data_IF_690685435539
#
_entry.id   IF_690685435539
#
_cell.length_a   1.000
_cell.length_b   1.000
_cell.length_c   1.000
_cell.angle_alpha   90.00
_cell.angle_beta   90.00
_cell.angle_gamma   90.00
#
_symmetry.space_group_name_H-M   'P 1'
#
loop_
_entity.id
_entity.type
_entity.pdbx_description
1 polymer ?
#
# COMPACT_ATOMS: atom_id res chain seq x y z
N UNK A 1 18.14 -3.18 15.58
CA UNK A 1 18.93 -2.09 14.93
C UNK A 1 20.09 -0.96 15.22
N UNK A 2 21.28 -0.79 14.94
CA UNK A 2 21.43 0.68 15.95
C UNK A 2 21.15 1.64 14.99
N UNK A 3 20.75 2.90 15.74
CA UNK A 3 20.38 4.16 15.07
C UNK A 3 21.35 4.98 14.36
N UNK A 4 21.93 4.93 12.95
CA UNK A 4 22.74 6.05 12.58
C UNK A 4 22.21 7.14 12.12
N UNK A 5 22.62 8.04 13.11
CA UNK A 5 22.53 9.78 12.88
C UNK A 5 22.90 10.18 11.24
N UNK A 6 22.69 10.16 10.35
CA UNK A 6 22.86 10.70 9.28
C UNK A 6 23.34 12.04 9.19
N UNK A 7 24.65 12.86 9.12
CA UNK A 7 25.04 14.25 8.60
C UNK A 7 25.99 14.28 8.05
N UNK A 8 25.37 15.61 6.88
CA UNK A 8 26.43 15.81 6.10
C UNK A 8 28.02 16.47 6.73
N UNK A 9 27.58 17.07 7.77
CA UNK A 9 28.86 17.83 8.71
C UNK A 9 29.83 16.32 9.28
N UNK A 10 29.65 15.09 9.30
CA UNK A 10 30.62 14.24 9.97
C UNK A 10 30.78 12.92 8.82
N UNK A 11 30.84 13.27 7.42
CA UNK A 11 30.64 12.79 6.30
C UNK A 11 30.07 10.97 6.56
N UNK A 12 29.03 10.77 7.32
CA UNK A 12 28.46 9.93 7.66
C UNK A 12 26.83 9.81 6.46
N UNK A 13 26.67 10.46 5.78
CA UNK A 13 25.44 10.59 4.93
C UNK A 13 25.52 9.66 3.82
N UNK A 14 24.66 8.90 4.09
CA UNK A 14 24.54 7.91 3.44
C UNK A 14 23.29 8.63 2.16
N UNK A 15 23.84 8.08 1.03
CA UNK A 15 23.63 9.03 -0.66
C UNK A 15 22.11 7.73 -0.91
N UNK A 16 21.37 8.19 -1.64
CA UNK A 16 20.09 7.82 -1.90
C UNK A 16 20.72 6.52 -2.90
N UNK A 17 21.76 6.15 -3.70
CA UNK A 17 22.70 5.19 -4.34
C UNK A 17 22.51 4.04 -3.60
N UNK A 18 23.43 4.69 -2.21
CA UNK A 18 23.74 3.49 -1.74
C UNK A 18 22.48 2.48 -1.08
N UNK A 19 21.76 3.64 -0.76
CA UNK A 19 20.71 2.83 0.13
C UNK A 19 19.49 1.96 -1.40
N UNK A 20 19.30 2.51 -2.45
CA UNK A 20 18.87 1.96 -3.32
C UNK A 20 19.55 0.40 -4.07
N UNK A 21 20.55 0.45 -3.58
CA UNK A 21 21.54 -0.86 -3.75
C UNK A 21 21.15 -2.42 -2.48
N UNK A 22 20.90 -1.85 -1.56
CA UNK A 22 20.11 -2.54 -0.59
C UNK A 22 18.98 -2.62 -0.47
N UNK A 23 18.26 -1.47 -0.82
CA UNK A 23 16.95 -1.90 -0.90
C UNK A 23 16.15 -1.81 -1.83
N UNK A 24 14.97 -2.58 -2.22
CA UNK A 24 14.31 -2.64 -3.04
C UNK A 24 13.43 -1.15 -3.90
N UNK A 25 13.38 -0.82 -4.84
CA UNK A 25 13.11 0.40 -4.84
C UNK A 25 11.63 0.69 -4.57
N UNK A 26 10.71 -0.27 -4.68
CA UNK A 26 9.40 0.10 -4.47
C UNK A 26 9.06 0.16 -3.09
N UNK A 27 9.90 -0.75 -2.15
CA UNK A 27 10.29 -0.47 -0.90
C UNK A 27 10.37 0.77 -0.15
N UNK A 28 11.17 1.14 -1.01
CA UNK A 28 11.89 2.63 -0.67
C UNK A 28 11.11 3.83 -0.95
N UNK A 29 10.62 3.54 -1.89
CA UNK A 29 9.43 4.85 -2.40
C UNK A 29 8.26 4.36 -1.32
N UNK A 30 7.47 3.67 -1.03
CA UNK A 30 6.27 3.12 -0.80
C UNK A 30 6.84 3.98 0.96
N UNK A 31 7.76 3.75 1.13
CA UNK A 31 8.17 3.93 2.70
C UNK A 31 8.63 5.28 2.82
N UNK A 32 9.22 5.93 1.86
CA UNK A 32 8.87 7.78 1.98
C UNK A 32 7.48 8.11 2.22
N UNK A 33 6.71 7.44 1.14
CA UNK A 33 5.39 7.99 0.87
C UNK A 33 4.23 7.85 1.68
N UNK A 34 5.18 6.95 2.82
CA UNK A 34 4.14 7.05 4.41
C UNK A 34 4.37 7.95 5.09
N UNK A 35 5.03 8.97 5.18
CA UNK A 35 5.61 10.00 5.81
C UNK A 35 5.28 11.49 4.77
N UNK A 36 4.63 12.57 5.68
CA UNK A 36 4.32 13.81 4.99
C UNK A 36 5.69 14.20 4.43
N UNK A 37 6.25 15.39 3.90
CA UNK A 37 6.83 16.01 3.25
C UNK A 37 8.20 16.73 4.23
N UNK A 38 7.15 16.80 5.64
CA UNK A 38 7.89 18.08 6.67
C UNK A 38 8.25 17.00 7.58
N UNK A 39 7.60 15.85 7.87
CA UNK A 39 7.77 14.64 9.00
C UNK A 39 9.25 14.37 8.78
N UNK A 40 9.79 14.17 10.22
CA UNK A 40 11.29 13.73 10.15
C UNK A 40 10.74 12.25 10.42
N UNK A 41 11.96 11.44 9.52
CA UNK A 41 11.38 10.03 9.45
C UNK A 41 12.63 9.70 9.93
N UNK A 42 12.87 8.18 10.64
CA UNK A 42 13.54 7.60 10.76
C UNK A 42 13.29 6.33 9.47
N UNK A 43 14.32 5.93 9.04
CA UNK A 43 14.21 4.85 7.87
C UNK A 43 14.71 3.37 8.13
N UNK A 44 14.00 2.28 8.28
CA UNK A 44 14.38 1.16 8.64
C UNK A 44 14.71 -0.03 7.88
N UNK A 45 16.21 0.06 7.80
CA UNK A 45 16.40 -0.87 6.51
C UNK A 45 16.43 -2.40 6.88
N UNK A 46 15.76 -2.97 8.07
CA UNK A 46 15.82 -4.40 8.52
C UNK A 46 14.35 -4.42 7.50
N UNK A 47 13.18 -3.84 7.86
CA UNK A 47 11.96 -3.47 7.82
C UNK A 47 11.72 -3.29 6.19
N UNK A 48 12.30 -3.01 5.80
CA UNK A 48 12.46 -2.10 4.06
C UNK A 48 13.05 -3.54 3.64
N UNK A 49 13.91 -4.51 4.10
CA UNK A 49 13.78 -5.82 2.96
C UNK A 49 13.51 -7.07 3.68
N UNK A 50 12.62 -6.86 4.40
CA UNK A 50 11.66 -7.75 5.18
C UNK A 50 10.57 -8.28 4.37
N UNK A 51 10.45 -10.04 3.74
CA UNK A 51 9.13 -10.35 3.30
C UNK A 51 7.73 -10.91 4.29
N UNK A 52 7.72 -10.00 5.76
CA UNK A 52 6.31 -10.40 5.76
C UNK A 52 5.62 -9.59 6.11
N UNK A 53 4.59 -10.04 7.27
CA UNK A 53 3.31 -8.35 7.30
C UNK A 53 3.81 -7.55 7.90
N UNK A 54 5.26 -7.52 8.35
CA UNK A 54 5.52 -6.20 9.74
C UNK A 54 5.86 -5.31 8.56
N UNK A 55 6.60 -5.49 7.00
CA UNK A 55 7.07 -4.48 5.54
C UNK A 55 5.46 -4.48 5.46
N UNK A 56 4.64 -3.21 5.22
CA UNK A 56 3.87 -2.90 4.82
C UNK A 56 3.36 -2.35 3.28
N UNK A 57 4.89 -2.52 2.67
CA UNK A 57 5.27 -2.43 1.41
C UNK A 57 4.97 -3.95 0.83
N UNK A 58 5.88 -5.11 1.31
CA UNK A 58 5.06 -6.31 1.35
C UNK A 58 3.80 -6.89 1.33
N UNK A 59 2.91 -6.51 2.52
CA UNK A 59 1.76 -6.52 2.62
C UNK A 59 0.40 -6.31 1.53
N UNK A 60 0.98 -5.19 1.03
CA UNK A 60 -0.04 -4.82 -0.44
C UNK A 60 0.45 -5.57 -1.37
N UNK A 61 1.73 -5.69 -1.47
CA UNK A 61 1.92 -6.62 -3.01
C UNK A 61 1.30 -8.10 -2.83
N UNK A 62 1.64 -8.47 -1.55
CA UNK A 62 0.92 -10.14 -1.75
C UNK A 62 -0.36 -9.72 -1.38
N UNK A 63 -0.91 -9.12 -1.03
CA UNK A 63 -2.41 -8.84 -0.88
C UNK A 63 -3.11 -8.90 -2.31
N UNK A 64 -2.10 -8.00 -3.52
CA UNK A 64 -2.49 -7.81 -4.49
C UNK A 64 -2.13 -9.08 -5.50
N UNK A 65 -1.34 -10.11 -5.42
CA UNK A 65 -0.80 -11.21 -5.83
C UNK A 65 -2.04 -11.87 -5.28
N UNK A 66 -2.81 -12.13 -4.44
CA UNK A 66 -3.66 -13.08 -4.09
C UNK A 66 -4.70 -12.61 -4.66
N UNK A 67 -5.42 -11.25 -4.61
CA UNK A 67 -5.89 -10.88 -5.99
C UNK A 67 -5.98 -11.80 -7.05
N UNK A 68 -5.19 -11.32 -7.62
CA UNK A 68 -4.73 -11.80 -8.82
C UNK A 68 -4.87 -13.17 -9.07
N UNK A 69 -4.31 -13.79 -8.19
CA UNK A 69 -4.24 -15.58 -8.19
C UNK A 69 -5.81 -15.98 -8.11
N UNK A 70 -6.52 -15.14 -7.39
CA UNK A 70 -8.37 -15.48 -7.42
C UNK A 70 -8.62 -15.44 -8.81
N UNK A 71 -8.77 -13.90 -9.67
CA UNK A 71 -9.45 -14.16 -11.04
C UNK A 71 -8.49 -15.11 -11.78
N UNK A 72 -7.41 -15.36 -11.85
CA UNK A 72 -6.71 -16.90 -12.89
C UNK A 72 -6.84 -18.08 -12.24
N UNK A 73 -7.58 -18.89 -10.73
CA UNK A 73 -8.36 -19.44 -10.29
C UNK A 73 -9.67 -19.61 -11.19
N UNK A 74 -10.41 -18.61 -11.04
CA UNK A 74 -12.04 -18.65 -11.62
C UNK A 74 -11.41 -18.31 -13.11
N UNK A 75 -10.87 -17.99 -13.83
CA UNK A 75 -10.91 -17.87 -15.41
C UNK A 75 -9.93 -19.47 -15.89
N UNK A 76 -9.78 -20.34 -15.07
CA UNK A 76 -9.65 -21.60 -15.35
C UNK A 76 -10.67 -22.29 -15.42
N UNK A 77 -11.77 -21.85 -14.33
CA UNK A 77 -13.34 -22.80 -14.53
C UNK A 77 -14.26 -21.74 -15.18
N UNK A 78 -13.79 -20.78 -16.20
CA UNK A 78 -14.58 -20.42 -17.20
C UNK A 78 -15.58 -19.26 -16.57
N UNK A 79 -14.94 -18.88 -15.42
CA UNK A 79 -15.64 -17.73 -14.97
C UNK A 79 -14.94 -16.30 -14.83
N UNK A 80 -15.60 -15.26 -15.80
CA UNK A 80 -14.76 -14.01 -15.87
C UNK A 80 -15.38 -13.18 -15.37
N UNK A 81 -14.89 -11.83 -14.76
CA UNK A 81 -15.37 -10.61 -14.04
C UNK A 81 -16.15 -10.16 -15.27
N UNK A 82 -17.68 -9.79 -14.68
CA UNK A 82 -18.82 -9.15 -15.39
C UNK A 82 -19.43 -7.72 -14.25
N UNK A 83 -20.18 -7.14 -14.71
CA UNK A 83 -21.03 -5.67 -14.53
C UNK A 83 -21.80 -6.89 -13.82
N UNK A 84 -21.96 -6.29 -12.48
CA UNK A 84 -23.22 -6.75 -11.42
C UNK A 84 -24.47 -5.95 -11.91
N UNK A 85 -25.95 -6.65 -11.49
CA UNK A 85 -27.18 -5.98 -12.15
C UNK A 85 -27.47 -5.84 -10.23
N UNK A 86 -28.02 -4.59 -10.17
CA UNK A 86 -29.08 -4.25 -8.92
C UNK A 86 -29.32 -5.34 -7.91
N UNK A 87 -30.23 -5.96 -8.42
CA UNK A 87 -30.19 -7.47 -7.62
C UNK A 87 -29.46 -8.09 -7.24
N UNK A 88 -28.30 -8.53 -7.95
CA UNK A 88 -26.72 -8.94 -7.45
C UNK A 88 -26.10 -8.24 -6.66
N UNK A 89 -25.86 -6.63 -6.41
CA UNK A 89 -25.46 -5.51 -5.81
C UNK A 89 -26.33 -5.88 -4.30
N UNK A 90 -27.15 -6.55 -4.36
CA UNK A 90 -28.57 -6.22 -3.44
C UNK A 90 -28.09 -7.61 -2.22
N UNK A 91 -27.74 -8.36 -2.92
CA UNK A 91 -27.47 -9.44 -1.92
C UNK A 91 -25.82 -9.04 -0.88
N UNK A 92 -24.88 -8.17 -1.64
CA UNK A 92 -24.23 -7.73 -0.73
C UNK A 92 -24.71 -7.11 0.85
N UNK A 93 -24.77 -7.90 1.75
CA UNK A 93 -25.48 -7.45 2.82
C UNK A 93 -24.81 -7.08 4.14
N UNK A 94 -23.57 -7.81 4.18
CA UNK A 94 -22.58 -8.00 5.71
C UNK A 94 -22.44 -6.89 6.08
N UNK A 95 -22.23 -6.19 6.88
CA UNK A 95 -21.42 -5.14 7.20
C UNK A 95 -19.82 -4.83 6.61
N UNK A 96 -19.10 -5.40 6.71
CA UNK A 96 -18.03 -5.72 5.93
C UNK A 96 -18.14 -5.51 4.53
N UNK A 97 -18.59 -5.78 3.88
CA UNK A 97 -18.87 -5.59 2.44
C UNK A 97 -19.35 -4.17 2.23
N UNK A 98 -20.57 -4.23 2.53
CA UNK A 98 -20.72 -2.37 2.83
C UNK A 98 -19.76 -1.04 2.95
N UNK A 99 -18.38 -1.68 3.68
CA UNK A 99 -17.67 -1.06 4.63
C UNK A 99 -16.65 -0.78 3.72
N UNK A 100 -16.10 -2.06 2.92
CA UNK A 100 -15.04 -2.38 2.18
C UNK A 100 -15.97 -1.24 0.70
N UNK A 101 -16.90 -1.73 -0.15
CA UNK A 101 -17.54 -0.96 -0.76
C UNK A 101 -17.69 0.65 -0.65
N UNK A 102 -17.96 1.25 0.51
CA UNK A 102 -17.64 2.89 0.54
C UNK A 102 -16.48 3.41 0.76
N UNK A 103 -15.62 2.11 0.91
CA UNK A 103 -14.02 2.72 1.32
C UNK A 103 -13.98 2.76 -0.26
N UNK A 104 -14.08 1.54 -1.27
CA UNK A 104 -13.55 1.54 -2.77
C UNK A 104 -14.47 3.24 -3.60
N UNK A 105 -15.47 3.54 -2.89
CA UNK A 105 -16.04 4.82 -3.79
C UNK A 105 -15.78 5.47 -3.34
N UNK A 106 -15.01 6.39 -2.43
CA UNK A 106 -13.96 7.21 -2.02
C UNK A 106 -13.21 7.41 -2.43
N UNK A 107 -12.37 6.14 -3.67
CA UNK A 107 -10.81 6.58 -4.11
C UNK A 107 -10.77 7.95 -5.08
N UNK A 108 -11.91 8.02 -5.95
CA UNK A 108 -11.80 9.67 -6.51
C UNK A 108 -11.38 10.71 -5.56
N UNK A 109 -12.25 10.61 -4.50
CA UNK A 109 -11.90 11.79 -3.38
C UNK A 109 -10.84 12.01 -2.92
N UNK A 110 -10.21 10.78 -2.36
CA UNK A 110 -8.63 10.81 -1.79
C UNK A 110 -7.71 11.14 -3.30
N UNK A 111 -7.69 10.44 -4.19
CA UNK A 111 -6.76 11.34 -5.20
C UNK A 111 -7.02 12.54 -5.34
N UNK A 112 -7.92 13.25 -5.32
CA UNK A 112 -8.21 14.65 -5.46
C UNK A 112 -7.76 15.39 -4.56
N UNK A 113 -8.04 14.99 -3.22
CA UNK A 113 -7.45 15.71 -2.06
C UNK A 113 -5.58 15.55 -1.82
N UNK A 114 -5.78 14.12 -2.38
CA UNK A 114 -3.82 14.01 -2.35
C UNK A 114 -3.38 14.88 -2.94
N UNK A 115 -3.70 15.16 -4.46
CA UNK A 115 -3.05 15.95 -5.14
C UNK A 115 -3.51 17.56 -5.12
N UNK A 116 -4.45 17.92 -4.71
CA UNK A 116 -4.52 19.13 -3.61
C UNK A 116 -4.00 19.64 -3.00
N UNK A 117 -3.26 18.68 -1.95
CA UNK A 117 -2.23 19.04 -1.11
C UNK A 117 -0.89 18.83 -0.89
N UNK A 118 -0.72 17.89 -2.58
CA UNK A 118 0.57 17.49 -2.61
C UNK A 118 1.20 16.27 -1.65
N UNK A 119 0.25 15.73 -1.23
CA UNK A 119 0.37 14.56 -0.36
C UNK A 119 -0.01 13.42 -0.64
N UNK A 120 1.03 12.66 -1.47
CA UNK A 120 1.08 11.18 -1.65
C UNK A 120 0.81 10.12 -0.24
N UNK A 121 0.96 10.42 1.22
CA UNK A 121 0.60 9.92 1.93
C UNK A 121 -0.61 9.46 2.16
N UNK A 122 -1.18 10.00 1.38
CA UNK A 122 -2.89 9.62 1.59
C UNK A 122 -3.66 8.62 0.75
N UNK A 123 -2.64 8.44 -0.51
CA UNK A 123 -2.90 7.15 -0.80
C UNK A 123 -2.04 6.12 -0.67
N UNK A 124 -0.79 6.49 0.27
CA UNK A 124 -0.53 5.19 1.07
C UNK A 124 -1.20 4.62 1.86
N UNK A 125 -1.79 5.28 2.51
CA UNK A 125 -2.97 5.25 3.62
C UNK A 125 -4.04 4.52 3.59
N UNK A 126 -4.46 5.46 2.15
CA UNK A 126 -5.81 4.61 1.30
C UNK A 126 -5.63 3.01 0.87
N UNK A 127 -4.70 2.66 0.58
CA UNK A 127 -4.33 1.32 -0.10
C UNK A 127 -4.40 0.88 0.97
N UNK A 128 -3.34 0.94 2.69
CA UNK A 128 -3.14 0.34 3.63
C UNK A 128 -4.67 0.02 4.12
N UNK A 129 -5.72 0.72 4.23
CA UNK A 129 -6.87 0.46 5.15
C UNK A 129 -7.69 -0.10 4.05
N UNK A 130 -7.54 -0.45 2.93
CA UNK A 130 -8.33 -1.25 1.96
C UNK A 130 -7.55 -2.53 2.25
N UNK A 131 -6.73 -3.15 2.52
CA UNK A 131 -6.00 -4.17 2.91
C UNK A 131 -6.56 -4.96 4.22
N UNK A 132 -6.28 -3.85 5.24
CA UNK A 132 -6.93 -4.12 6.47
C UNK A 132 -9.00 -4.55 6.55
N UNK A 133 -9.25 -4.14 5.34
CA UNK A 133 -11.04 -4.59 5.22
C UNK A 133 -11.38 -5.88 4.42
N UNK A 134 -10.17 -6.53 3.82
CA UNK A 134 -9.72 -7.68 2.91
C UNK A 134 -9.95 -8.73 3.98
N UNK A 135 -11.00 -9.73 4.14
CA UNK A 135 -11.34 -10.90 4.55
C UNK A 135 -9.76 -11.72 4.32
N UNK A 136 -8.93 -11.93 5.47
CA UNK A 136 -7.60 -12.75 5.30
C UNK A 136 -8.03 -13.96 5.05
#
# INVERSE_FOLDING_TARGET
GELVKMSKRTGKAIQLGDLLDEVPVDSARFLFNTKEANTQMDFDLDLAVSQDNQNPVYYVQYAHARICSIFKSLAKEGISPRECTDAELALLTAPEEKELINHLASYTNEIISAAKDYDPTKVTRYVTQILQRLPC
#
